data_IF_935670845744
#
_entry.id   IF_935670845744
#
_cell.length_a   1.000
_cell.length_b   1.000
_cell.length_c   1.000
_cell.angle_alpha   90.00
_cell.angle_beta   90.00
_cell.angle_gamma   90.00
#
_symmetry.space_group_name_H-M   'P 1'
#
loop_
_entity.id
_entity.type
_entity.pdbx_description
1 polymer ?
#
# COMPACT_ATOMS: atom_id res chain seq x y z
N UNK A 1 11.35 -0.70 14.91
CA UNK A 1 12.02 -0.57 15.53
C UNK A 1 13.74 -1.35 14.95
N UNK A 2 14.26 -0.93 13.99
CA UNK A 2 15.47 -1.18 13.23
C UNK A 2 16.89 -1.25 13.97
N UNK A 3 16.93 -1.60 15.32
CA UNK A 3 17.69 -1.88 16.38
C UNK A 3 18.35 -3.59 15.93
N UNK A 4 20.00 -3.27 15.57
CA UNK A 4 20.85 -4.26 15.47
C UNK A 4 20.50 -5.65 16.91
N UNK A 5 20.12 -4.91 17.63
CA UNK A 5 19.83 -5.88 19.03
C UNK A 5 18.61 -6.72 19.03
N UNK A 6 17.26 -6.15 17.98
CA UNK A 6 16.19 -7.06 17.96
C UNK A 6 16.28 -8.04 16.55
N UNK A 7 17.48 -7.96 15.53
CA UNK A 7 18.00 -9.11 14.82
C UNK A 7 18.09 -10.72 14.67
N UNK A 8 18.37 -10.90 16.46
CA UNK A 8 18.98 -12.31 17.22
C UNK A 8 17.24 -12.52 17.39
N UNK A 9 16.47 -12.33 17.22
CA UNK A 9 15.07 -12.36 17.58
C UNK A 9 14.19 -12.32 16.46
N UNK A 10 14.76 -12.58 15.44
CA UNK A 10 13.75 -12.26 14.08
C UNK A 10 13.73 -13.84 13.20
N UNK A 11 12.95 -14.24 13.14
CA UNK A 11 12.77 -15.60 12.05
C UNK A 11 12.03 -15.49 11.49
N UNK A 12 12.36 -16.19 9.89
CA UNK A 12 11.95 -16.11 8.76
C UNK A 12 11.08 -17.74 9.17
N UNK A 13 9.51 -17.41 9.22
CA UNK A 13 8.71 -18.54 9.51
C UNK A 13 8.58 -18.97 8.15
N UNK A 14 7.99 -18.35 7.26
CA UNK A 14 7.58 -18.45 5.75
C UNK A 14 8.03 -17.93 4.76
N UNK A 15 8.47 -18.67 3.52
CA UNK A 15 8.52 -17.72 2.17
C UNK A 15 7.19 -18.33 0.67
N UNK A 16 6.26 -17.51 0.84
CA UNK A 16 5.43 -18.29 -0.11
C UNK A 16 5.87 -17.34 -1.83
N UNK A 17 5.61 -18.28 -2.50
CA UNK A 17 5.95 -17.50 -3.85
C UNK A 17 4.57 -16.79 -4.38
N UNK A 18 4.30 -16.08 -4.60
CA UNK A 18 3.06 -15.35 -5.08
C UNK A 18 2.97 -15.59 -6.60
N UNK A 19 2.11 -16.25 -7.25
CA UNK A 19 2.32 -16.63 -8.66
C UNK A 19 1.12 -15.58 -9.31
N UNK A 20 0.42 -14.78 -8.36
CA UNK A 20 -0.56 -13.42 -9.16
C UNK A 20 0.34 -12.42 -9.24
N UNK A 21 0.08 -11.14 -10.05
CA UNK A 21 0.78 -10.19 -10.25
C UNK A 21 1.84 -10.35 -11.00
N UNK A 22 1.81 -9.15 -11.72
CA UNK A 22 3.28 -8.74 -12.59
C UNK A 22 4.66 -9.36 -12.32
N UNK A 23 4.66 -8.81 -11.12
CA UNK A 23 6.21 -8.95 -10.40
C UNK A 23 6.95 -10.11 -9.93
N UNK A 24 5.47 -10.82 -9.95
CA UNK A 24 5.48 -12.63 -9.04
C UNK A 24 6.65 -12.36 -7.89
N UNK A 25 6.56 -11.61 -6.72
CA UNK A 25 7.31 -11.95 -5.61
C UNK A 25 6.73 -13.01 -5.01
N UNK A 26 8.23 -13.01 -4.10
CA UNK A 26 8.08 -13.91 -2.73
C UNK A 26 7.64 -12.90 -1.55
N UNK A 27 6.73 -13.61 -0.94
CA UNK A 27 6.31 -13.28 0.47
C UNK A 27 6.86 -13.59 1.42
N UNK A 28 7.46 -12.88 2.19
CA UNK A 28 8.23 -13.14 3.33
C UNK A 28 7.61 -13.21 4.64
N UNK A 29 7.03 -14.21 5.75
CA UNK A 29 6.42 -14.09 6.83
C UNK A 29 7.79 -14.18 7.74
N UNK A 30 8.15 -12.56 8.72
CA UNK A 30 9.41 -12.90 9.81
C UNK A 30 8.25 -12.54 11.09
N UNK A 31 8.45 -13.30 11.97
CA UNK A 31 8.54 -13.96 13.28
C UNK A 31 9.32 -13.26 14.54
N UNK A 32 8.94 -12.44 15.09
CA UNK A 32 9.78 -11.80 16.17
C UNK A 32 9.03 -12.75 17.60
N UNK A 33 10.34 -13.36 18.23
CA UNK A 33 10.47 -14.42 18.89
C UNK A 33 10.03 -13.82 20.32
N UNK A 34 10.44 -12.69 20.68
CA UNK A 34 10.09 -12.10 21.93
C UNK A 34 8.71 -11.70 22.14
N UNK A 35 7.92 -11.26 21.20
CA UNK A 35 6.56 -10.97 21.33
C UNK A 35 5.47 -11.79 20.70
N UNK A 36 6.05 -12.84 19.69
CA UNK A 36 5.27 -13.85 18.82
C UNK A 36 4.82 -12.70 17.50
N UNK A 37 4.67 -11.96 16.93
CA UNK A 37 4.47 -10.67 16.52
C UNK A 37 5.32 -11.28 15.00
N UNK A 38 4.16 -10.86 14.10
CA UNK A 38 4.83 -11.30 12.95
C UNK A 38 4.62 -10.02 12.02
N UNK A 39 5.53 -10.04 10.90
CA UNK A 39 5.53 -8.73 9.86
C UNK A 39 5.60 -9.55 9.12
N UNK A 40 5.10 -9.16 7.62
CA UNK A 40 5.25 -9.30 5.75
C UNK A 40 5.81 -8.84 5.26
N UNK A 41 6.48 -9.41 3.99
CA UNK A 41 7.39 -8.52 3.35
C UNK A 41 7.05 -8.97 1.88
N UNK A 42 7.20 -8.11 1.04
CA UNK A 42 6.88 -8.71 -0.33
C UNK A 42 8.83 -8.19 -1.06
N UNK A 43 9.58 -9.60 -1.32
CA UNK A 43 10.95 -9.56 -2.14
C UNK A 43 10.38 -9.62 -3.37
N UNK A 44 10.70 -8.32 -4.04
CA UNK A 44 10.73 -8.68 -5.69
C UNK A 44 12.07 -7.89 -6.38
N UNK A 45 12.39 -8.29 -7.88
CA UNK A 45 13.01 -7.71 -8.55
C UNK A 45 13.08 -6.40 -8.41
N UNK A 46 14.02 -5.35 -8.20
CA UNK A 46 13.85 -3.69 -8.15
C UNK A 46 13.64 -3.00 -9.45
N UNK A 47 12.80 -2.34 -9.65
CA UNK A 47 12.86 -1.50 -11.08
C UNK A 47 12.66 -0.35 -10.74
N UNK A 48 13.65 0.54 -11.30
CA UNK A 48 13.66 2.16 -11.39
C UNK A 48 12.12 2.76 -11.66
N UNK A 49 11.10 2.71 -12.21
CA UNK A 49 10.17 2.87 -12.02
C UNK A 49 9.32 2.75 -10.59
N UNK A 50 9.44 1.55 -9.74
CA UNK A 50 8.90 1.36 -8.75
C UNK A 50 9.93 1.83 -7.38
N UNK A 51 11.10 1.84 -7.32
CA UNK A 51 11.62 3.02 -6.79
C UNK A 51 11.52 4.30 -6.31
N UNK A 52 11.39 4.78 -7.34
CA UNK A 52 11.23 6.17 -7.64
C UNK A 52 9.69 6.69 -7.24
N UNK A 53 8.64 5.85 -7.30
CA UNK A 53 7.37 5.70 -6.52
C UNK A 53 7.22 5.73 -5.53
N UNK A 54 8.13 4.91 -4.72
CA UNK A 54 8.38 4.71 -3.22
C UNK A 54 9.10 5.62 -2.39
N UNK A 55 10.02 6.29 -3.42
CA UNK A 55 10.49 7.31 -3.08
C UNK A 55 9.82 8.61 -2.98
N UNK A 56 9.18 9.17 -3.83
CA UNK A 56 8.36 10.15 -3.58
C UNK A 56 7.08 10.05 -2.44
N UNK A 57 6.69 8.82 -2.46
CA UNK A 57 5.83 7.72 -1.61
C UNK A 57 6.35 8.17 0.34
N UNK A 58 7.83 7.98 0.19
CA UNK A 58 8.20 8.62 1.28
C UNK A 58 8.00 9.77 1.99
N UNK A 59 9.08 10.37 0.78
CA UNK A 59 9.29 11.75 0.94
C UNK A 59 7.68 12.60 1.05
N UNK A 60 6.58 12.24 0.54
CA UNK A 60 5.45 12.80 0.87
C UNK A 60 4.63 12.60 1.96
N UNK A 61 4.65 11.49 2.26
CA UNK A 61 4.41 10.73 3.37
C UNK A 61 5.05 9.83 4.35
N UNK A 62 6.30 10.68 4.91
CA UNK A 62 6.99 9.59 5.67
C UNK A 62 6.26 8.50 6.46
N UNK A 63 7.09 7.38 7.00
CA UNK A 63 6.50 6.64 7.81
C UNK A 63 4.99 5.65 7.05
N UNK A 64 4.71 5.86 5.99
CA UNK A 64 3.41 5.81 5.32
C UNK A 64 4.24 3.94 4.36
N UNK A 65 4.89 3.96 4.29
CA UNK A 65 5.39 2.54 3.77
C UNK A 65 6.76 2.47 3.99
N UNK A 66 7.28 1.32 4.48
CA UNK A 66 8.84 0.88 4.22
C UNK A 66 9.33 0.10 3.46
N UNK A 67 10.46 0.64 3.14
CA UNK A 67 11.04 -0.33 2.04
C UNK A 67 12.51 -0.34 1.83
N UNK A 68 13.37 -1.65 1.14
CA UNK A 68 14.89 -1.71 0.86
C UNK A 68 14.96 -2.05 -0.34
N UNK A 69 15.94 -1.14 -0.72
CA UNK A 69 16.61 -1.49 -2.07
C UNK A 69 17.78 -2.14 -1.86
N UNK A 70 18.03 -3.60 -2.03
CA UNK A 70 19.54 -3.92 -1.75
C UNK A 70 20.05 -4.11 -3.55
N UNK A 71 21.14 -4.44 -4.18
CA UNK A 71 21.39 -4.33 -5.29
C UNK A 71 20.16 -4.53 -6.54
N UNK A 72 19.90 -5.45 -7.18
CA UNK A 72 18.51 -5.65 -7.89
C UNK A 72 17.08 -6.01 -7.03
N UNK A 73 17.31 -6.29 -5.15
CA UNK A 73 16.55 -6.71 -4.80
C UNK A 73 15.24 -5.58 -3.81
N UNK A 74 14.21 -5.80 -4.07
CA UNK A 74 13.35 -4.64 -3.42
C UNK A 74 12.65 -5.55 -2.35
N UNK A 75 12.86 -4.76 -1.12
CA UNK A 75 11.70 -5.20 -0.19
C UNK A 75 11.00 -4.33 0.14
N UNK A 76 9.64 -4.43 0.57
CA UNK A 76 8.75 -4.08 0.35
C UNK A 76 7.81 -4.11 1.82
N UNK A 77 7.43 -3.29 2.49
CA UNK A 77 6.39 -3.95 3.75
C UNK A 77 5.06 -4.31 3.08
N UNK A 78 4.33 -5.01 3.94
CA UNK A 78 3.13 -5.90 3.51
C UNK A 78 2.26 -4.71 4.17
N UNK A 79 1.42 -3.48 3.81
CA UNK A 79 0.63 -2.39 4.43
C UNK A 79 -0.65 -3.46 4.60
N UNK A 80 -0.95 -3.76 6.39
CA UNK A 80 -1.98 -4.73 6.90
C UNK A 80 -3.57 -3.38 6.22
N UNK A 81 -4.52 -3.93 5.22
CA UNK A 81 -5.56 -3.48 5.05
C UNK A 81 -6.49 -4.11 4.56
N UNK A 82 -7.90 -3.34 4.05
CA UNK A 82 -8.65 -4.01 3.18
C UNK A 82 -8.37 -3.56 1.70
N UNK A 83 -8.24 -4.90 0.97
CA UNK A 83 -8.17 -4.25 -0.27
C UNK A 83 -9.74 -3.68 -0.94
N UNK A 84 -9.69 -2.72 -1.67
CA UNK A 84 -10.56 -1.03 -1.97
C UNK A 84 -11.46 -2.03 -2.77
N UNK A 85 -11.53 -3.08 -3.26
CA UNK A 85 -12.59 -3.83 -3.91
C UNK A 85 -13.36 -4.40 -2.89
N UNK A 86 -12.84 -5.17 -2.29
CA UNK A 86 -13.67 -6.20 -1.03
C UNK A 86 -14.48 -5.19 -0.47
N UNK A 87 -13.09 -3.80 0.34
CA UNK A 87 -14.10 -2.90 0.61
C UNK A 87 -15.41 -2.24 0.04
N UNK A 88 -15.25 -1.95 -0.93
CA UNK A 88 -16.52 -1.36 -2.12
C UNK A 88 -17.66 -2.27 -1.47
N UNK A 89 -17.42 -3.86 -1.29
CA UNK A 89 -18.32 -4.28 -2.56
C UNK A 89 -18.98 -4.90 -0.60
N UNK A 90 -18.27 -4.78 0.35
CA UNK A 90 -18.45 -5.64 1.23
C UNK A 90 -19.06 -4.71 2.73
N UNK A 91 -17.99 -3.68 2.81
CA UNK A 91 -17.74 -2.94 3.91
C UNK A 91 -18.24 -1.46 3.48
N UNK A 92 -18.22 -1.03 2.54
CA UNK A 92 -18.88 0.91 2.39
C UNK A 92 -20.39 1.06 2.01
N UNK A 93 -21.13 -0.80 1.86
CA UNK A 93 -22.77 -0.67 2.04
C UNK A 93 -23.20 -0.43 3.73
N UNK A 94 -22.60 -0.71 4.70
CA UNK A 94 -22.62 -1.12 5.96
C UNK A 94 -22.23 0.31 6.43
N UNK A 95 -21.83 1.04 6.15
CA UNK A 95 -21.04 2.58 6.88
C UNK A 95 -22.37 3.56 6.63
N UNK A 96 -22.20 4.21 7.86
CA UNK A 96 -23.36 5.16 8.08
C UNK A 96 -22.55 6.40 6.74
N UNK A 97 -24.25 7.22 6.70
CA UNK A 97 -23.34 8.94 5.96
C UNK A 97 -22.25 9.25 6.25
N UNK A 98 -22.06 9.93 7.78
CA UNK A 98 -20.69 10.02 8.26
C UNK A 98 -19.41 9.59 8.10
N UNK A 99 -19.23 8.28 8.01
CA UNK A 99 -18.13 7.70 7.37
C UNK A 99 -18.20 8.00 6.12
N UNK A 100 -19.19 7.39 5.36
CA UNK A 100 -19.25 7.48 3.66
C UNK A 100 -18.58 8.71 3.18
N UNK A 101 -19.34 9.89 4.16
CA UNK A 101 -18.68 11.21 3.55
C UNK A 101 -16.92 11.47 4.54
N UNK A 102 -16.82 10.64 5.42
CA UNK A 102 -14.57 10.83 5.54
C UNK A 102 -14.29 10.37 4.79
N UNK A 103 -14.42 8.90 4.02
CA UNK A 103 -14.37 7.55 3.12
C UNK A 103 -13.99 9.03 1.75
N UNK A 104 -14.91 9.86 1.36
CA UNK A 104 -15.17 10.20 0.02
C UNK A 104 -14.07 11.30 0.57
N UNK A 105 -14.14 12.17 1.35
CA UNK A 105 -12.42 13.25 1.68
C UNK A 105 -11.32 12.39 1.46
N UNK A 106 -11.13 11.14 1.95
CA UNK A 106 -10.15 10.60 1.97
C UNK A 106 -9.55 10.02 0.82
N UNK A 107 -10.61 9.39 0.11
CA UNK A 107 -10.81 8.96 -1.43
C UNK A 107 -10.09 10.24 -2.21
N UNK A 108 -10.85 11.45 -2.29
CA UNK A 108 -9.73 12.78 -2.60
C UNK A 108 -8.60 12.99 -2.47
N UNK A 109 -8.20 12.83 -1.38
CA UNK A 109 -6.96 12.95 -1.30
C UNK A 109 -6.17 12.08 -1.79
N UNK A 110 -6.47 11.29 -1.86
CA UNK A 110 -5.61 9.76 -1.98
C UNK A 110 -5.81 10.17 -3.28
N UNK A 111 -6.55 10.39 -4.43
CA UNK A 111 -6.46 11.09 -5.92
C UNK A 111 -5.48 11.83 -5.96
N UNK A 112 -5.50 13.32 -5.20
CA UNK A 112 -4.41 14.09 -4.97
C UNK A 112 -3.13 14.00 -4.83
N UNK A 113 -2.81 12.97 -3.75
CA UNK A 113 -1.26 12.63 -4.22
C UNK A 113 -0.95 11.82 -4.92
N UNK A 114 -1.94 10.86 -5.76
CA UNK A 114 -1.85 9.68 -6.89
C UNK A 114 -1.20 10.75 -7.83
N UNK A 115 -2.05 11.93 -8.19
CA UNK A 115 -1.92 12.97 -9.41
C UNK A 115 -0.59 13.14 -9.25
N UNK A 116 -0.55 14.03 -7.87
CA UNK A 116 0.85 14.29 -7.86
C UNK A 116 2.48 13.94 -8.10
N UNK A 117 2.10 12.54 -7.74
CA UNK A 117 2.99 11.18 -7.78
C UNK A 117 3.39 11.17 -9.24
N UNK A 118 2.51 11.22 -9.66
CA UNK A 118 1.63 10.69 -11.28
C UNK A 118 2.05 9.19 -11.45
N UNK A 119 1.50 8.74 -10.03
CA UNK A 119 0.85 7.51 -9.90
C UNK A 119 -0.33 7.06 -10.80
N UNK A 120 -0.46 5.81 -11.52
CA UNK A 120 -0.98 5.40 -12.42
C UNK A 120 -1.87 4.00 -11.82
N UNK A 121 -3.11 3.50 -12.28
CA UNK A 121 -3.29 2.23 -12.11
C UNK A 121 -4.27 1.85 -10.77
N UNK A 122 -4.37 3.34 -10.04
CA UNK A 122 -4.98 3.32 -8.96
C UNK A 122 -6.50 2.53 -8.85
N UNK A 123 -6.50 1.26 -9.28
CA UNK A 123 -7.44 0.22 -9.35
C UNK A 123 -8.13 0.00 -7.85
N UNK A 124 -9.45 -0.46 -8.21
CA UNK A 124 -9.61 -1.08 -6.20
C UNK A 124 -8.84 -1.69 -5.52
N UNK A 125 -8.15 -3.18 -6.61
CA UNK A 125 -7.21 -3.95 -5.43
C UNK A 125 -5.78 -3.08 -5.29
N UNK A 126 -5.35 -1.97 -5.87
CA UNK A 126 -4.15 -1.34 -5.96
C UNK A 126 -3.93 -0.32 -4.78
N UNK A 127 -5.11 -0.23 -4.11
CA UNK A 127 -4.99 -0.04 -3.15
C UNK A 127 -5.47 -0.36 -1.52
N UNK A 128 -5.45 -0.45 -0.50
CA UNK A 128 -6.05 -0.60 0.51
C UNK A 128 -6.09 0.56 1.44
N UNK A 129 -7.48 -0.09 2.27
CA UNK A 129 -8.62 0.95 3.40
C UNK A 129 -7.64 0.00 4.50
N UNK A 130 -6.99 1.67 5.53
CA UNK A 130 -6.62 0.96 6.49
C UNK A 130 -7.67 1.36 8.09
N UNK A 131 -8.34 0.63 8.60
CA UNK A 131 -9.06 1.62 9.50
C UNK A 131 -8.42 1.54 10.70
N UNK A 132 -8.48 3.20 11.15
CA UNK A 132 -7.45 3.49 12.35
C UNK A 132 -8.57 3.73 13.55
N UNK A 133 -8.86 3.36 14.56
CA UNK A 133 -9.13 3.54 16.05
C UNK A 133 -9.15 4.51 16.55
N UNK A 134 -9.69 5.52 16.69
CA UNK A 134 -8.90 6.71 17.41
C UNK A 134 -10.33 7.25 18.33
N UNK A 135 -10.10 6.77 19.74
CA UNK A 135 -11.06 6.69 20.85
C UNK A 135 -12.79 6.20 20.03
N UNK A 136 -13.41 6.89 19.86
CA UNK A 136 -15.12 6.82 19.28
C UNK A 136 -15.55 6.93 18.20
N UNK A 137 -14.32 7.14 17.23
CA UNK A 137 -13.97 6.87 15.84
C UNK A 137 -13.43 6.34 15.16
N UNK A 138 -13.77 5.63 13.55
CA UNK A 138 -13.04 4.59 13.37
C UNK A 138 -12.42 6.19 11.80
N UNK A 139 -11.41 6.02 11.53
CA UNK A 139 -10.94 6.67 10.58
C UNK A 139 -10.27 6.05 9.24
N UNK A 140 -10.52 5.83 7.96
CA UNK A 140 -10.65 5.27 6.98
C UNK A 140 -9.31 6.31 6.50
N UNK A 141 -8.16 5.00 6.45
CA UNK A 141 -6.62 6.08 5.48
C UNK A 141 -6.60 4.91 4.01
N UNK A 142 -6.54 5.28 2.82
CA UNK A 142 -6.09 4.91 2.08
C UNK A 142 -4.78 5.15 1.71
N UNK A 143 -4.10 4.03 1.25
CA UNK A 143 -3.10 3.81 1.28
C UNK A 143 -2.67 3.01 -0.67
N UNK A 144 -1.75 3.14 -1.29
CA UNK A 144 -1.31 2.74 -2.18
C UNK A 144 -0.70 1.69 -2.15
N UNK A 145 -0.56 0.48 -2.58
CA UNK A 145 0.42 -1.06 -2.67
C UNK A 145 1.11 -1.12 -3.89
N UNK A 146 0.33 -0.67 -5.15
CA UNK A 146 1.15 -0.91 -6.27
C UNK A 146 1.71 0.35 -6.71
N UNK A 147 3.21 0.05 -7.25
CA UNK A 147 4.09 1.63 -7.55
C UNK A 147 4.68 1.01 -9.26
N UNK A 148 4.23 0.36 -9.53
CA UNK A 148 4.74 -0.45 -10.76
C UNK A 148 3.90 0.86 -12.32
N UNK A 149 3.29 1.62 -11.68
CA UNK A 149 2.88 2.33 -13.15
C UNK A 149 2.79 3.96 -12.25
N UNK A 150 4.31 4.18 -12.15
CA UNK A 150 5.03 5.56 -12.17
C UNK A 150 5.30 5.69 -13.47
N UNK A 151 4.93 7.05 -13.78
CA UNK A 151 6.00 7.94 -14.41
C UNK A 151 6.95 8.78 -14.56
N UNK A 152 8.40 7.88 -14.29
CA UNK A 152 9.41 8.25 -14.00
C UNK A 152 10.28 8.61 -14.98
N UNK A 153 9.57 8.89 -16.47
CA UNK A 153 10.76 8.43 -17.68
C UNK A 153 10.02 10.08 -18.32
N UNK A 154 9.31 10.72 -17.73
CA UNK A 154 8.55 12.16 -18.22
C UNK A 154 7.61 11.59 -19.50
N UNK A 155 7.22 10.13 -19.67
CA UNK A 155 6.27 9.83 -20.54
C UNK A 155 5.04 10.54 -19.82
N UNK A 156 4.39 11.39 -20.64
CA UNK A 156 3.00 12.25 -20.28
C UNK A 156 2.18 10.54 -20.18
N UNK A 157 1.95 9.96 -19.68
CA UNK A 157 0.78 8.87 -19.70
C UNK A 157 -0.04 9.62 -18.99
N UNK A 158 -1.13 10.40 -18.96
CA UNK A 158 -1.89 10.80 -18.38
C UNK A 158 -2.54 9.96 -17.66
N UNK A 159 -2.15 9.60 -16.44
CA UNK A 159 -2.91 8.82 -15.47
C UNK A 159 -3.55 9.31 -14.77
N UNK A 160 -5.37 8.84 -14.53
CA UNK A 160 -6.55 9.31 -14.19
C UNK A 160 -6.89 8.50 -13.28
N UNK A 161 -6.25 8.68 -11.87
CA UNK A 161 -6.24 7.22 -10.98
C UNK A 161 -7.95 7.04 -10.62
N UNK A 162 -8.88 8.39 -10.23
CA UNK A 162 -9.84 8.70 -10.01
C UNK A 162 -10.65 8.33 -10.69
N UNK A 163 -10.26 8.10 -12.36
CA UNK A 163 -11.86 7.79 -13.17
C UNK A 163 -11.92 5.84 -13.25
N UNK A 164 -11.68 5.18 -12.63
CA UNK A 164 -11.92 3.44 -12.92
C UNK A 164 -13.52 3.73 -12.10
N UNK A 165 -13.95 3.01 -13.21
CA UNK A 165 -15.40 2.60 -12.55
C UNK A 165 -15.82 1.77 -11.18
N UNK A 166 -14.92 1.35 -11.21
CA UNK A 166 -14.97 0.52 -10.00
C UNK A 166 -15.38 1.18 -8.28
N UNK A 167 -14.55 2.81 -9.12
CA UNK A 167 -14.00 3.76 -6.98
C UNK A 167 -14.66 4.69 -7.23
N UNK A 168 -16.02 4.80 -7.99
CA UNK A 168 -17.18 5.50 -8.27
C UNK A 168 -18.02 5.85 -6.98
N UNK A 169 -18.19 4.44 -6.53
CA UNK A 169 -19.28 4.53 -4.96
C UNK A 169 -17.85 4.98 -4.03
N UNK A 170 -16.99 5.27 -3.78
CA UNK A 170 -16.06 5.44 -2.80
C UNK A 170 -16.65 7.30 -2.67
N UNK A 171 -17.32 7.79 -3.77
CA UNK A 171 -17.42 9.73 -3.64
C UNK A 171 -18.35 9.77 -3.45
#
# INVERSE_FOLDING_TARGET
DGSAMTIPYLNVDCIDYCTFGNSKPFRVKIRNTLNDNFIYFYVKKADASRIYGLELEHMLSPNNLNFLVYQNTLVEEHIAGIPGDEFIQDFLPKCSKTERNQIAKSFVKFNERCMIRLLGDMRAYNYVIVPIHDFDKVIYKIRAIDFDQQSYEGDLKVYRPQFFKENIPMV
#
